data_IF_630408741782
#
_entry.id   IF_630408741782
#
_cell.length_a   1.000
_cell.length_b   1.000
_cell.length_c   1.000
_cell.angle_alpha   90.00
_cell.angle_beta   90.00
_cell.angle_gamma   90.00
#
_symmetry.space_group_name_H-M   'P 1'
#
loop_
_entity.id
_entity.type
_entity.pdbx_description
1 polymer ?
#
# COMPACT_ATOMS: atom_id res chain seq x y z
N UNK A 1 -10.42 8.38 -4.53
CA UNK A 1 -11.19 7.47 -3.61
C UNK A 1 -10.60 6.29 -3.01
N UNK A 2 -9.92 5.69 -3.31
CA UNK A 2 -9.09 4.05 -2.87
C UNK A 2 -8.44 4.46 -1.59
N UNK A 3 -7.51 5.45 -1.58
CA UNK A 3 -7.18 5.84 -0.33
C UNK A 3 -7.90 6.64 1.27
N UNK A 4 -8.93 7.34 0.98
CA UNK A 4 -9.65 7.80 1.60
C UNK A 4 -10.62 6.91 1.95
N UNK A 5 -11.21 6.12 1.40
CA UNK A 5 -11.77 4.52 1.64
C UNK A 5 -11.28 3.90 2.74
N UNK A 6 -10.20 3.49 2.34
CA UNK A 6 -9.19 2.89 3.22
C UNK A 6 -8.80 3.36 4.79
N UNK A 7 -8.25 4.19 4.80
CA UNK A 7 -8.13 5.38 5.65
C UNK A 7 -9.32 5.92 6.55
N UNK A 8 -10.28 5.49 6.42
CA UNK A 8 -11.57 5.86 7.48
C UNK A 8 -12.23 4.41 7.58
N UNK A 9 -11.85 3.28 6.57
CA UNK A 9 -12.19 1.85 7.27
C UNK A 9 -11.33 1.86 8.64
N UNK A 10 -10.09 2.14 8.03
CA UNK A 10 -8.93 1.63 9.24
C UNK A 10 -9.25 2.32 10.67
N UNK A 11 -9.80 3.73 10.91
CA UNK A 11 -10.62 4.29 11.42
C UNK A 11 -11.80 3.72 12.39
N UNK A 12 -12.28 3.01 11.72
CA UNK A 12 -13.33 2.33 11.84
C UNK A 12 -13.08 1.49 12.76
N UNK A 13 -11.86 0.69 12.94
CA UNK A 13 -11.93 -0.50 13.14
C UNK A 13 -11.69 -1.78 12.52
N UNK A 14 -12.20 -1.82 11.02
CA UNK A 14 -12.30 -2.58 9.91
C UNK A 14 -10.89 -2.36 9.00
N UNK A 15 -11.37 -3.83 8.32
CA UNK A 15 -9.92 -3.97 7.32
C UNK A 15 -10.06 -2.98 5.97
N UNK A 16 -8.49 -3.03 5.11
CA UNK A 16 -8.90 -2.06 4.51
C UNK A 16 -9.36 -3.07 2.84
N UNK A 17 -9.76 -2.32 1.95
CA UNK A 17 -10.59 -2.60 0.88
C UNK A 17 -9.90 -3.02 -0.24
N UNK A 18 -8.69 -1.97 -0.77
CA UNK A 18 -8.02 -1.54 -1.67
C UNK A 18 -6.30 -1.70 -1.33
N UNK A 19 -6.01 -1.82 0.31
CA UNK A 19 -4.41 -1.90 0.59
C UNK A 19 -3.99 -0.83 0.40
N UNK A 20 -4.32 0.01 0.49
CA UNK A 20 -3.70 1.79 -0.07
C UNK A 20 -3.19 2.42 1.34
N UNK A 21 -3.61 1.89 2.67
CA UNK A 21 -2.49 2.09 3.94
C UNK A 21 -1.78 1.22 3.48
N UNK A 22 -0.49 1.92 4.22
CA UNK A 22 1.07 1.26 4.37
C UNK A 22 1.02 1.33 6.26
N UNK A 23 2.14 0.35 6.96
CA UNK A 23 2.82 0.59 7.97
C UNK A 23 4.11 0.30 7.65
N UNK A 24 4.72 1.29 8.41
CA UNK A 24 6.09 1.06 8.21
C UNK A 24 6.50 -0.20 9.38
N UNK A 25 7.42 -1.38 8.80
CA UNK A 25 8.02 -2.00 10.16
C UNK A 25 9.75 -1.86 9.57
N UNK A 26 10.30 -0.95 10.77
CA UNK A 26 11.46 -1.15 10.14
C UNK A 26 12.18 -0.47 8.67
N UNK A 27 12.70 -0.85 8.14
CA UNK A 27 13.22 -0.36 6.59
C UNK A 27 12.48 -0.82 5.69
N UNK A 28 10.99 -1.07 5.68
CA UNK A 28 10.31 -1.62 4.76
C UNK A 28 8.83 -1.28 4.97
N UNK A 29 8.20 -0.92 4.20
CA UNK A 29 6.51 -0.84 3.99
C UNK A 29 6.01 -1.88 3.81
N UNK A 30 4.68 -2.60 4.89
CA UNK A 30 4.21 -3.51 4.68
C UNK A 30 2.53 -3.11 4.55
N UNK A 31 1.72 -3.60 3.81
CA UNK A 31 0.18 -3.16 3.90
C UNK A 31 -0.07 -3.42 5.44
N UNK A 32 -1.41 -2.53 6.06
CA UNK A 32 -2.46 -2.63 6.43
C UNK A 32 -3.08 -3.83 5.96
N UNK A 33 -3.93 -5.05 7.30
CA UNK A 33 -4.78 -5.57 6.74
C UNK A 33 -5.75 -5.53 5.84
N UNK A 34 -5.94 -6.58 5.42
CA UNK A 34 -7.09 -6.05 4.32
C UNK A 34 -8.40 -7.09 4.61
N UNK A 35 -9.65 -7.12 3.70
CA UNK A 35 -10.89 -8.02 4.12
C UNK A 35 -10.90 -9.55 3.28
N UNK A 36 -10.06 -9.49 2.05
CA UNK A 36 -9.97 -9.77 1.31
C UNK A 36 -8.75 -10.22 0.44
N UNK A 37 -7.53 -10.75 0.97
CA UNK A 37 -6.10 -10.80 0.22
C UNK A 37 -6.41 -11.25 -1.17
N UNK A 38 -6.97 -12.50 -1.69
CA UNK A 38 -7.13 -13.03 -2.94
C UNK A 38 -7.96 -12.08 -3.76
N UNK A 39 -8.98 -11.55 -3.40
CA UNK A 39 -9.26 -10.71 -4.23
C UNK A 39 -9.16 -9.09 -4.39
N UNK A 40 -7.67 -8.95 -3.32
CA UNK A 40 -7.30 -8.18 -3.53
C UNK A 40 -6.48 -6.89 -4.99
N UNK A 41 -5.95 -8.01 -5.90
CA UNK A 41 -5.21 -7.59 -7.34
C UNK A 41 -6.17 -7.65 -8.05
N UNK A 42 -7.70 -7.86 -8.36
CA UNK A 42 -8.99 -7.75 -8.94
C UNK A 42 -9.49 -6.21 -8.70
N UNK A 43 -9.46 -6.09 -7.69
CA UNK A 43 -10.35 -4.97 -6.72
C UNK A 43 -9.59 -3.69 -6.78
N UNK A 44 -7.62 -3.53 -7.10
CA UNK A 44 -7.02 -3.15 -7.67
C UNK A 44 -7.10 -2.49 -8.93
N UNK A 45 -7.36 -3.29 -10.11
CA UNK A 45 -6.76 -3.35 -11.27
C UNK A 45 -8.65 -2.58 -11.91
N UNK A 46 -9.47 -3.34 -11.49
CA UNK A 46 -10.78 -2.65 -11.22
C UNK A 46 -10.81 -0.91 -11.38
N UNK A 47 -9.68 -0.57 -10.32
CA UNK A 47 -9.92 1.09 -10.34
C UNK A 47 -8.34 1.96 -10.71
N UNK A 48 -7.84 1.00 -11.66
CA UNK A 48 -6.67 1.34 -12.40
C UNK A 48 -5.56 2.13 -11.25
N UNK A 49 -5.32 1.12 -10.45
CA UNK A 49 -4.90 0.92 -9.37
C UNK A 49 -3.56 0.08 -9.16
N UNK A 50 -2.09 0.72 -8.84
CA UNK A 50 -1.12 -0.15 -9.43
C UNK A 50 -1.02 -1.62 -8.69
N UNK A 51 -0.27 -2.54 -9.60
CA UNK A 51 -0.47 -3.85 -8.77
C UNK A 51 0.24 -3.84 -7.13
N UNK A 52 0.44 -4.55 -6.29
CA UNK A 52 0.55 -3.81 -5.07
C UNK A 52 2.00 -4.13 -4.70
N UNK A 53 2.98 -4.86 -5.52
CA UNK A 53 4.26 -4.92 -5.46
C UNK A 53 4.45 -3.92 -5.61
N UNK A 54 4.49 -3.43 -7.15
CA UNK A 54 4.87 -2.02 -7.38
C UNK A 54 5.07 -0.81 -6.68
N UNK A 55 3.49 -0.95 -6.07
CA UNK A 55 2.70 0.18 -5.20
C UNK A 55 3.90 0.17 -3.82
N UNK A 56 3.81 -1.04 -3.16
CA UNK A 56 4.77 -0.88 -2.12
C UNK A 56 6.64 -0.56 -2.36
N UNK A 57 6.81 -0.68 -3.82
CA UNK A 57 8.35 -0.49 -4.29
C UNK A 57 8.27 1.28 -4.16
N UNK A 58 7.38 1.66 -4.73
CA UNK A 58 7.38 3.04 -4.98
C UNK A 58 7.10 3.92 -3.95
N UNK A 59 6.53 3.48 -2.56
CA UNK A 59 6.15 3.70 -1.09
C UNK A 59 7.87 3.48 -0.31
N UNK A 60 8.70 2.92 -0.56
CA UNK A 60 10.28 2.22 -0.19
C UNK A 60 10.85 3.55 -1.03
N UNK A 61 11.18 3.52 -2.34
CA UNK A 61 11.81 5.00 -2.46
C UNK A 61 11.41 5.91 -2.29
N UNK A 62 10.09 6.42 -2.14
CA UNK A 62 9.38 8.05 -2.08
C UNK A 62 9.95 8.31 -0.65
N UNK A 63 10.46 7.30 0.37
CA UNK A 63 10.53 7.45 1.98
C UNK A 63 12.15 7.60 2.05
N UNK A 64 13.12 7.04 1.38
CA UNK A 64 14.76 6.68 1.10
C UNK A 64 14.92 5.59 1.86
N UNK A 65 14.60 4.48 2.00
CA UNK A 65 14.09 3.50 2.25
C UNK A 65 14.86 2.40 1.61
N UNK A 66 14.81 2.91 0.25
CA UNK A 66 15.90 2.42 -1.02
C UNK A 66 16.89 3.71 -1.59
N UNK A 67 18.01 3.75 -0.75
CA UNK A 67 18.80 4.43 -1.60
C UNK A 67 19.87 3.82 -2.44
N UNK A 68 19.42 4.41 -3.86
CA UNK A 68 19.81 4.22 -4.73
C UNK A 68 21.20 5.51 -5.20
N UNK A 69 22.49 4.97 -5.05
CA UNK A 69 23.29 5.66 -4.52
C UNK A 69 23.60 6.06 -6.21
N UNK A 70 23.02 7.51 -6.29
CA UNK A 70 23.05 8.25 -7.60
C UNK A 70 24.12 9.12 -6.77
N UNK A 71 25.73 9.24 -7.54
CA UNK A 71 26.78 10.24 -6.57
C UNK A 71 27.24 9.49 -6.04
N UNK A 72 28.39 8.94 -6.17
CA UNK A 72 29.85 8.76 -6.08
C UNK A 72 30.39 9.67 -7.52
#
# INVERSE_FOLDING_TARGET
MALLTDRTRLKAGLLQRYGTQLRQQGDRFTIQPVEDPDGLAERRAALCLLPLDLYLMMAEESSGLRDHGLFD
#
